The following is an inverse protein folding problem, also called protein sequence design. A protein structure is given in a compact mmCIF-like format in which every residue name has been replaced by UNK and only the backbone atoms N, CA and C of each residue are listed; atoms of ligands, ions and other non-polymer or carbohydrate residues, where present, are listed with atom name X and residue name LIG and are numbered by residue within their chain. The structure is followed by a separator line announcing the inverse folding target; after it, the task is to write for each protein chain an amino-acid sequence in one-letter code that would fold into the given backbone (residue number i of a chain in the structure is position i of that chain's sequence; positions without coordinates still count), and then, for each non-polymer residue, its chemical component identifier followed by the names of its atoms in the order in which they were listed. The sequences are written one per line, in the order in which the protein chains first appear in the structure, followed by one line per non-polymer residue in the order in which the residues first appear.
data_IF_313147426753
#
_entry.id   IF_313147426753
#
_cell.length_a   1.000
_cell.length_b   1.000
_cell.length_c   1.000
_cell.angle_alpha   90.00
_cell.angle_beta   90.00
_cell.angle_gamma   90.00
#
_symmetry.space_group_name_H-M   'P 1'
#
loop_
_entity.id
_entity.type
_entity.pdbx_description
1 polymer ?
#
# COMPACT_ATOMS: atom_id res chain seq x y z
N UNK A 1 -2.32 -12.00 -17.67
CA UNK A 1 -2.84 -11.38 -16.44
C UNK A 1 -3.41 -9.81 -16.55
N UNK A 2 -2.18 -9.12 -17.43
CA UNK A 2 -2.96 -7.30 -17.84
C UNK A 2 -4.16 -7.68 -18.96
N UNK A 3 -4.51 -8.52 -19.52
CA UNK A 3 -5.53 -8.42 -20.46
C UNK A 3 -6.92 -9.29 -19.93
N UNK A 4 -6.48 -9.53 -19.18
CA UNK A 4 -7.38 -10.44 -18.57
C UNK A 4 -8.83 -9.40 -17.62
N UNK A 5 -7.86 -8.50 -16.54
CA UNK A 5 -8.47 -7.84 -15.83
C UNK A 5 -8.23 -6.70 -16.61
N UNK A 6 -7.94 -5.83 -17.88
CA UNK A 6 -8.16 -5.06 -18.53
C UNK A 6 -9.79 -5.23 -19.19
N UNK A 7 -10.19 -6.38 -19.74
CA UNK A 7 -11.07 -7.09 -20.26
C UNK A 7 -12.46 -7.24 -19.24
N UNK A 8 -12.01 -7.65 -18.34
CA UNK A 8 -13.22 -7.52 -17.63
C UNK A 8 -13.77 -6.05 -16.67
N UNK A 9 -12.65 -5.60 -16.62
CA UNK A 9 -13.04 -3.55 -16.70
C UNK A 9 -14.12 -3.25 -17.81
N UNK A 10 -13.24 -3.44 -18.68
CA UNK A 10 -13.62 -2.66 -20.20
C UNK A 10 -15.43 -3.44 -19.91
N UNK A 11 -15.26 -4.51 -19.92
CA UNK A 11 -16.95 -5.64 -19.99
C UNK A 11 -18.03 -5.18 -18.92
N UNK A 12 -17.57 -4.87 -17.54
CA UNK A 12 -17.81 -4.05 -16.64
C UNK A 12 -18.79 -2.97 -16.98
N UNK A 13 -17.82 -1.94 -17.59
CA UNK A 13 -17.99 -0.70 -17.67
C UNK A 13 -18.93 -0.61 -18.61
N UNK A 14 -18.72 -1.44 -20.21
CA UNK A 14 -19.63 -1.99 -20.72
C UNK A 14 -21.10 -2.16 -20.67
N UNK A 15 -21.45 -2.99 -19.97
CA UNK A 15 -22.87 -3.45 -19.34
C UNK A 15 -23.56 -1.98 -18.89
N UNK A 16 -22.50 -1.32 -18.34
CA UNK A 16 -23.35 0.32 -17.36
C UNK A 16 -23.52 1.22 -18.99
N UNK A 17 -23.11 0.90 -19.90
CA UNK A 17 -23.03 2.08 -21.07
C UNK A 17 -22.51 3.16 -20.68
N UNK A 18 -21.27 3.11 -19.81
CA UNK A 18 -20.17 4.47 -19.68
C UNK A 18 -19.23 4.54 -20.35
N UNK A 19 -18.84 5.14 -21.48
CA UNK A 19 -17.68 5.05 -22.03
C UNK A 19 -16.86 5.81 -20.96
N UNK A 20 -15.30 5.07 -20.72
CA UNK A 20 -14.35 5.30 -20.11
C UNK A 20 -13.29 6.03 -20.70
N UNK A 21 -12.59 6.81 -20.60
CA UNK A 21 -11.56 6.87 -21.17
C UNK A 21 -10.65 5.70 -20.88
N UNK A 22 -9.28 5.78 -21.94
CA UNK A 22 -8.21 4.81 -21.61
C UNK A 22 -7.38 4.97 -20.70
N UNK A 23 -6.95 6.23 -20.28
CA UNK A 23 -6.19 6.55 -19.04
C UNK A 23 -7.49 5.92 -17.75
N UNK A 24 -7.96 6.17 -17.74
CA UNK A 24 -8.67 5.74 -16.07
C UNK A 24 -8.82 4.35 -16.32
N UNK A 25 -9.36 3.76 -17.59
CA UNK A 25 -9.07 2.52 -17.48
C UNK A 25 -7.51 1.91 -16.83
N UNK A 26 -6.69 2.24 -17.43
CA UNK A 26 -5.19 2.18 -17.35
C UNK A 26 -4.80 2.54 -15.52
N UNK A 27 -5.30 3.34 -14.93
CA UNK A 27 -4.89 3.97 -13.81
C UNK A 27 -6.42 3.13 -12.58
N UNK A 28 -7.06 2.65 -12.89
CA UNK A 28 -7.89 1.79 -12.26
C UNK A 28 -7.41 0.19 -11.89
N UNK A 29 -6.91 -0.04 -13.39
CA UNK A 29 -5.91 -1.55 -13.57
C UNK A 29 -4.93 -1.33 -12.74
N UNK A 30 -3.67 -0.09 -12.65
CA UNK A 30 -2.61 0.02 -11.79
C UNK A 30 -2.77 0.08 -10.22
N UNK A 31 -4.55 0.85 -9.76
CA UNK A 31 -4.79 0.66 -8.71
C UNK A 31 -4.96 -1.00 -8.00
N UNK A 32 -5.97 -1.75 -8.76
CA UNK A 32 -6.18 -3.11 -8.75
C UNK A 32 -4.62 -3.56 -8.11
N UNK A 33 -3.55 -3.11 -9.03
CA UNK A 33 -2.29 -4.20 -8.94
C UNK A 33 -2.17 -3.58 -7.73
N UNK A 34 -2.28 -2.39 -7.07
CA UNK A 34 -1.57 -2.11 -6.03
C UNK A 34 -2.54 -2.46 -4.88
N UNK A 35 -3.35 -2.58 -5.12
CA UNK A 35 -4.13 -3.40 -3.76
C UNK A 35 -3.84 -5.08 -3.68
N UNK A 36 -3.46 -5.17 -4.61
CA UNK A 36 -3.05 -7.08 -4.53
C UNK A 36 -1.56 -6.90 -3.95
N UNK A 37 -0.68 -6.04 -4.57
CA UNK A 37 0.50 -6.11 -3.93
C UNK A 37 0.16 -5.47 -2.23
N UNK A 38 -0.64 -5.00 -1.61
CA UNK A 38 -0.87 -4.51 -0.78
C UNK A 38 -1.52 -5.93 0.55
N UNK A 39 -2.14 -6.36 -0.38
CA UNK A 39 -2.35 -7.81 0.75
C UNK A 39 -1.57 -8.54 0.43
N UNK A 40 -0.77 -9.02 -0.18
CA UNK A 40 0.78 -9.46 -0.29
C UNK A 40 1.83 -8.96 0.75
N UNK A 41 2.06 -7.80 0.70
CA UNK A 41 2.96 -7.17 2.08
C UNK A 41 2.22 -7.54 3.25
N UNK A 42 0.72 -7.51 3.55
CA UNK A 42 0.24 -7.88 4.93
C UNK A 42 0.80 -9.31 4.96
N UNK A 43 0.78 -9.95 4.23
CA UNK A 43 1.14 -11.64 4.51
C UNK A 43 2.83 -11.39 5.38
N UNK A 44 2.90 -11.03 4.02
CA UNK A 44 5.26 -10.90 4.16
C UNK A 44 5.48 -10.08 5.51
N UNK A 45 4.58 -9.30 5.78
CA UNK A 45 5.33 -8.45 7.25
C UNK A 45 4.96 -9.42 8.48
N UNK A 46 3.55 -9.69 8.37
CA UNK A 46 3.21 -10.62 9.47
C UNK A 46 4.09 -12.23 9.46
N UNK A 47 4.80 -12.72 8.65
CA UNK A 47 5.26 -13.80 8.60
C UNK A 47 7.13 -13.15 9.32
N UNK A 48 7.37 -11.51 8.69
CA UNK A 48 8.57 -11.72 9.44
C UNK A 48 8.05 -11.28 10.81
N UNK A 49 7.06 -10.19 11.03
CA UNK A 49 6.83 -10.26 12.98
C UNK A 49 7.15 -11.38 13.52
N UNK A 50 6.25 -12.43 12.66
CA UNK A 50 6.51 -14.29 13.91
C UNK A 50 8.04 -14.46 13.64
N UNK A 51 8.29 -14.46 12.52
CA UNK A 51 9.85 -14.89 12.72
C UNK A 51 10.46 -14.22 13.94
N UNK A 52 10.79 -12.98 13.90
CA UNK A 52 11.33 -11.83 14.57
C UNK A 52 10.80 -12.55 16.11
N UNK A 53 9.41 -12.58 16.76
CA UNK A 53 9.18 -13.15 17.68
C UNK A 53 10.12 -14.30 17.93
N UNK A 54 10.00 -15.54 17.04
CA UNK A 54 10.81 -16.54 17.62
C UNK A 54 12.07 -16.69 17.68
N UNK A 55 12.70 -15.68 16.79
CA UNK A 55 14.29 -15.52 17.40
C UNK A 55 14.86 -15.12 18.56
N UNK A 56 13.69 -14.07 18.94
CA UNK A 56 13.66 -13.52 20.56
C UNK A 56 13.28 -14.08 21.46
N UNK A 57 12.14 -15.23 21.12
CA UNK A 57 11.55 -15.61 22.72
C UNK A 57 12.57 -15.86 23.80
N UNK A 58 13.80 -16.91 23.03
CA UNK A 58 14.87 -17.32 24.53
C UNK A 58 15.59 -16.35 25.02
N UNK A 59 15.59 -14.72 24.22
CA UNK A 59 16.33 -13.93 24.88
C UNK A 59 15.57 -13.09 26.27
N UNK A 60 14.00 -13.60 26.14
CA UNK A 60 13.39 -12.51 27.40
C UNK A 60 12.92 -11.35 27.56
N UNK A 61 13.17 -10.54 26.32
CA UNK A 61 13.55 -8.96 25.91
C UNK A 61 12.22 -8.83 25.81
N UNK A 62 11.83 -7.76 27.13
CA UNK A 62 10.09 -7.48 27.21
C UNK A 62 10.05 -6.06 25.74
N UNK A 63 10.91 -6.06 24.56
CA UNK A 63 10.23 -5.36 23.59
C UNK A 63 10.56 -5.92 22.24
N UNK A 64 10.80 -6.94 22.43
CA UNK A 64 10.29 -8.36 21.24
C UNK A 64 9.23 -7.77 20.56
N UNK A 65 7.73 -7.40 21.21
CA UNK A 65 6.87 -7.28 20.03
C UNK A 65 6.92 -5.91 19.01
N UNK A 66 7.81 -4.95 19.84
CA UNK A 66 8.58 -3.72 19.15
C UNK A 66 9.35 -4.23 17.75
N UNK A 67 10.23 -5.37 17.57
CA UNK A 67 11.24 -5.49 17.07
C UNK A 67 10.16 -6.15 16.32
N UNK A 68 9.33 -7.26 16.52
CA UNK A 68 8.47 -7.46 15.31
C UNK A 68 7.53 -7.06 14.29
N UNK A 69 7.51 -5.91 15.27
CA UNK A 69 6.46 -4.42 14.44
C UNK A 69 7.54 -3.87 13.38
N UNK A 70 8.37 -3.82 14.02
CA UNK A 70 9.75 -2.81 12.97
C UNK A 70 10.28 -3.94 11.70
N UNK A 71 10.20 -4.94 12.07
CA UNK A 71 10.53 -6.10 11.35
C UNK A 71 9.52 -6.22 10.24
N UNK A 72 8.31 -6.17 11.00
CA UNK A 72 7.15 -6.29 9.62
C UNK A 72 7.13 -5.31 9.08
N UNK A 73 7.42 -3.82 9.18
CA UNK A 73 7.32 -2.85 8.45
C UNK A 73 8.58 -2.74 7.57
N UNK A 74 9.47 -3.27 7.80
CA UNK A 74 10.81 -3.05 7.09
C UNK A 74 10.57 -3.89 6.13
N UNK A 75 10.70 -5.18 6.20
CA UNK A 75 10.15 -6.43 4.85
C UNK A 75 9.28 -5.99 4.28
N UNK A 76 7.63 -6.31 4.92
CA UNK A 76 6.78 -5.63 4.44
C UNK A 76 6.97 -4.30 3.24
N UNK A 77 7.49 -3.31 3.44
CA UNK A 77 7.84 -2.07 2.80
C UNK A 77 8.41 -2.60 1.66
N UNK A 78 9.77 -3.06 1.85
CA UNK A 78 10.27 -3.62 0.73
C UNK A 78 10.01 -4.21 -0.41
N UNK A 79 9.10 -5.67 0.56
CA UNK A 79 8.29 -6.39 -0.71
C UNK A 79 7.11 -5.49 -1.27
N UNK A 80 6.58 -4.60 -0.71
CA UNK A 80 6.03 -3.91 -1.36
C UNK A 80 6.35 -2.63 -2.53
N UNK A 81 7.57 -2.66 -2.41
CA UNK A 81 8.52 -1.53 -3.06
C UNK A 81 9.07 -2.43 -4.22
N UNK A 82 9.29 -3.62 -4.47
CA UNK A 82 9.90 -4.42 -5.31
C UNK A 82 8.33 -4.85 -6.26
N UNK A 83 7.77 -4.94 -5.80
CA UNK A 83 6.37 -5.19 -6.77
C UNK A 83 6.06 -4.26 -7.18
N UNK A 84 5.81 -3.18 -6.39
CA UNK A 84 5.32 -2.17 -7.13
C UNK A 84 6.25 -1.80 -7.94
N UNK A 85 7.21 -1.27 -7.95
CA UNK A 85 8.76 -0.96 -8.85
C UNK A 85 8.19 -1.51 -9.91
N UNK A 86 8.40 -2.97 -10.18
CA UNK A 86 8.47 -4.27 -11.37
C UNK A 86 6.81 -4.19 -12.14
N UNK A 87 5.52 -4.06 -11.71
CA UNK A 87 3.95 -4.45 -11.73
C UNK A 87 3.38 -3.30 -12.38
N UNK A 88 3.29 -2.44 -11.13
CA UNK A 88 2.43 -1.23 -11.12
C UNK A 88 2.83 0.13 -11.37
N UNK A 89 3.93 0.56 -11.03
CA UNK A 89 4.59 2.13 -11.54
C UNK A 89 5.80 1.66 -12.50
N UNK A 90 5.66 1.05 -13.60
CA UNK A 90 6.68 0.69 -14.57
C UNK A 90 7.29 2.07 -14.91
N UNK A 91 8.69 2.28 -14.88
CA UNK A 91 9.71 3.31 -15.95
C UNK A 91 9.40 3.31 -17.15
N UNK A 92 8.93 4.36 -17.86
CA UNK A 92 9.08 4.71 -19.18
C UNK A 92 10.20 4.40 -19.69
N UNK A 93 10.02 3.77 -20.58
CA UNK A 93 11.02 3.45 -21.68
C UNK A 93 12.08 4.79 -22.44
N UNK A 94 13.53 4.68 -21.92
CA UNK A 94 14.62 5.97 -21.53
C UNK A 94 14.91 6.44 -20.36
N UNK A 95 13.36 6.86 -19.64
CA UNK A 95 13.49 7.20 -17.95
C UNK A 95 14.28 6.28 -16.82
N UNK A 96 15.28 6.74 -16.80
CA UNK A 96 15.75 5.86 -15.02
C UNK A 96 15.32 6.40 -13.81
N UNK A 97 14.91 5.50 -12.99
CA UNK A 97 14.28 5.96 -11.58
C UNK A 97 15.72 5.48 -10.77
N UNK A 98 15.81 6.34 -10.31
CA UNK A 98 16.60 6.01 -8.55
C UNK A 98 16.31 5.12 -7.47
N UNK A 99 16.19 4.01 -7.73
CA UNK A 99 15.59 3.10 -6.66
C UNK A 99 15.70 3.15 -5.49
N UNK A 100 17.27 3.90 -4.99
CA UNK A 100 17.31 3.92 -3.71
C UNK A 100 16.51 5.07 -2.95
N UNK A 101 16.33 6.36 -4.20
CA UNK A 101 15.13 7.34 -3.57
C UNK A 101 13.99 7.22 -3.26
N UNK A 102 13.19 6.43 -4.34
CA UNK A 102 11.68 5.54 -4.80
C UNK A 102 11.53 5.10 -3.58
N UNK A 103 13.21 4.05 -2.99
CA UNK A 103 12.76 2.95 -1.52
C UNK A 103 12.59 4.09 -0.76
N UNK A 104 13.49 4.79 -0.58
CA UNK A 104 12.99 5.87 0.88
C UNK A 104 11.85 6.71 0.60
N UNK A 105 11.32 7.24 -0.29
CA UNK A 105 10.13 8.11 -0.61
C UNK A 105 9.03 6.79 -0.35
N UNK A 106 8.74 5.68 -0.85
CA UNK A 106 7.99 4.60 -0.15
C UNK A 106 7.97 3.98 1.01
N UNK A 107 9.59 4.31 1.87
CA UNK A 107 8.88 3.55 3.41
C UNK A 107 8.29 5.26 4.05
N UNK A 108 8.60 6.75 3.83
CA UNK A 108 7.93 8.05 3.94
C UNK A 108 6.61 7.68 3.65
N UNK A 109 6.07 7.60 2.45
CA UNK A 109 4.45 7.37 1.94
C UNK A 109 3.96 6.28 3.16
N UNK A 110 4.23 5.16 3.67
CA UNK A 110 3.72 3.95 4.38
C UNK A 110 3.78 4.65 5.71
N UNK A 111 5.11 4.94 6.24
CA UNK A 111 5.23 5.86 7.81
C UNK A 111 4.97 7.29 7.43
N UNK A 112 3.86 7.79 6.54
CA UNK A 112 2.79 8.95 6.67
C UNK A 112 1.68 8.35 6.52
N UNK A 113 1.21 7.56 5.88
CA UNK A 113 -0.03 7.17 5.97
C UNK A 113 -0.19 6.37 7.08
N UNK A 114 0.16 5.52 7.38
CA UNK A 114 0.19 4.03 8.18
C UNK A 114 0.08 5.49 10.08
N UNK A 115 1.01 6.37 10.02
CA UNK A 115 1.36 7.27 11.46
C UNK A 115 0.29 8.53 11.61
N UNK A 116 0.43 9.22 10.11
CA UNK A 116 -0.31 10.74 10.27
C UNK A 116 -1.90 10.66 9.93
N UNK A 117 -2.01 10.13 8.63
CA UNK A 117 -3.06 10.09 8.30
C UNK A 117 -4.09 8.99 9.12
N UNK A 118 -3.94 8.07 9.76
CA UNK A 118 -4.46 6.90 10.36
C UNK A 118 -4.93 7.52 11.45
N UNK A 119 -4.32 8.59 12.25
CA UNK A 119 -4.47 9.21 13.52
C UNK A 119 -4.76 10.04 13.40
N UNK A 120 -5.06 11.14 11.95
CA UNK A 120 -6.21 12.26 11.73
C UNK A 120 -7.60 12.01 11.62
N UNK A 121 -7.61 10.82 10.53
CA UNK A 121 -8.95 10.10 10.12
C UNK A 121 -9.12 9.97 11.68
N UNK A 122 -8.74 8.66 12.54
CA UNK A 122 -9.24 8.43 13.72
C UNK A 122 -9.92 9.43 14.80
N UNK A 123 -8.79 10.20 14.75
CA UNK A 123 -9.44 11.70 14.91
C UNK A 123 -10.65 12.47 14.91
N UNK A 124 -11.27 12.18 13.48
CA UNK A 124 -12.31 12.99 12.52
C UNK A 124 -13.65 11.84 13.25
N UNK A 125 -13.17 10.60 12.91
CA UNK A 125 -14.09 9.53 12.82
C UNK A 125 -14.58 9.02 14.37
N UNK A 126 -13.93 9.17 15.45
CA UNK A 126 -14.04 8.71 16.58
C UNK A 126 -14.66 9.65 17.34
N UNK A 127 -13.57 11.19 17.33
CA UNK A 127 -13.84 12.59 18.57
C UNK A 127 -15.14 13.25 17.69
N UNK A 128 -15.03 13.47 17.00
CA UNK A 128 -15.97 14.20 15.99
C UNK A 128 -17.12 14.04 15.27
N UNK A 129 -17.26 12.49 14.82
CA UNK A 129 -18.29 12.17 13.82
C UNK A 129 -18.73 10.43 15.17
N UNK A 130 -18.66 10.33 16.38
CA UNK A 130 -19.05 9.68 17.22
C UNK A 130 -18.97 8.38 16.51
N UNK A 131 -17.73 7.52 15.80
CA UNK A 131 -17.88 6.77 14.92
C UNK A 131 -17.22 5.82 15.85
N UNK A 132 -18.03 4.59 16.01
CA UNK A 132 -17.29 2.93 17.14
C UNK A 132 -15.48 3.23 16.88
N UNK A 133 -14.87 3.12 17.99
CA UNK A 133 -13.26 2.60 17.32
C UNK A 133 -13.15 1.24 16.99
N UNK A 134 -14.38 0.36 16.92
CA UNK A 134 -13.64 -0.83 16.39
C UNK A 134 -14.23 -0.73 14.94
N UNK A 135 -15.13 0.01 14.26
CA UNK A 135 -15.37 0.63 13.10
C UNK A 135 -14.46 1.09 12.39
N UNK A 136 -13.83 2.43 13.03
CA UNK A 136 -12.99 3.86 12.59
C UNK A 136 -11.70 3.02 12.01
N UNK A 137 -11.03 1.99 12.43
CA UNK A 137 -9.85 1.36 11.77
C UNK A 137 -9.93 0.29 10.41
N UNK A 138 -11.62 0.20 9.88
CA UNK A 138 -11.49 -0.17 8.94
C UNK A 138 -12.23 0.64 7.83
N UNK A 139 -12.70 1.77 8.30
CA UNK A 139 -13.03 2.76 7.34
C UNK A 139 -11.91 3.55 7.07
N UNK A 140 -10.39 4.13 8.14
CA UNK A 140 -9.19 4.18 8.05
C UNK A 140 -8.60 3.89 7.07
N UNK A 141 -9.07 2.06 6.72
CA UNK A 141 -7.88 1.46 5.96
C UNK A 141 -8.30 1.80 4.36
N UNK A 142 -9.94 1.61 4.12
CA UNK A 142 -10.67 2.12 2.61
C UNK A 142 -10.57 3.22 2.54
N UNK A 143 -10.08 4.22 3.46
CA UNK A 143 -9.66 5.83 3.10
C UNK A 143 -8.24 6.13 2.66
N UNK A 144 -7.79 5.28 3.62
CA UNK A 144 -5.72 5.61 3.58
C UNK A 144 -5.04 4.56 1.95
N UNK A 145 -5.77 3.66 1.42
CA UNK A 145 -5.40 2.91 0.18
C UNK A 145 -5.32 3.42 -0.84
N UNK A 146 -6.24 4.45 -1.64
CA UNK A 146 -5.97 5.30 -2.02
C UNK A 146 -5.22 6.36 -2.08
N UNK A 147 -5.31 6.74 -0.77
CA UNK A 147 -4.10 8.06 -0.89
C UNK A 147 -2.71 7.66 -0.92
N UNK A 148 -2.77 6.36 -0.20
CA UNK A 148 -1.39 5.66 -0.16
C UNK A 148 -0.92 5.59 -1.36
N UNK A 149 -2.06 4.81 -2.39
CA UNK A 149 -1.73 4.41 -3.80
C UNK A 149 -1.32 6.26 -4.37
N UNK A 150 -2.45 7.28 -4.44
CA UNK A 150 -1.75 8.26 -5.01
C UNK A 150 -0.22 9.13 -4.56
N UNK A 151 -0.15 8.69 -3.66
CA UNK A 151 1.09 9.76 -3.20
C UNK A 151 2.55 8.42 -3.43
N UNK A 152 2.43 7.50 -3.53
CA UNK A 152 3.03 5.87 -4.25
C UNK A 152 3.46 6.69 -5.70
N UNK A 153 2.25 7.10 -6.19
CA UNK A 153 2.13 7.14 -7.71
C UNK A 153 2.89 8.70 -8.50
N UNK A 154 2.71 9.67 -7.41
CA UNK A 154 2.70 11.05 -8.21
C UNK A 154 3.77 11.43 -7.04
N UNK A 155 4.24 10.90 -6.42
CA UNK A 155 6.01 11.26 -5.57
C UNK A 155 6.94 9.64 -5.40
N UNK A 156 6.72 9.07 -5.03
CA UNK A 156 7.81 8.13 -4.18
C UNK A 156 8.07 7.58 -5.70
N UNK A 157 7.37 7.00 -6.73
CA UNK A 157 7.46 6.23 -8.14
C UNK A 157 7.62 7.32 -9.13
N UNK A 158 7.68 8.77 -8.76
CA UNK A 158 7.78 9.38 -10.43
C UNK A 158 9.27 9.37 -10.41
N UNK A 159 9.49 9.45 -11.82
CA UNK A 159 10.94 9.37 -12.24
C UNK A 159 11.32 11.01 -12.47
N UNK A 160 11.08 11.83 -11.81
CA UNK A 160 11.16 13.49 -12.16
C UNK A 160 11.66 14.06 -10.94
#
# INVERSE_FOLDING_TARGET
MDNFIKNILKKSFGIIRIDIEPKILDDMYQFIKFIIVGLSNTVVGYIANIVTLILLKDYNVGWDYFAGNMSSFIFGVLWSYYWNSKYVFKTAKGEKRNHFISLIKTYLSYAFTGLVLNNVFSYILVDILNVSKLIAPLINMILGIPINFLINKLWAFNSK
#
